data_IF_956970729540
#
_entry.id   IF_956970729540
#
_cell.length_a   1.000
_cell.length_b   1.000
_cell.length_c   1.000
_cell.angle_alpha   90.00
_cell.angle_beta   90.00
_cell.angle_gamma   90.00
#
_symmetry.space_group_name_H-M   'P 1'
#
loop_
_entity.id
_entity.type
_entity.pdbx_description
1 polymer ?
#
# COMPACT_ATOMS: atom_id res chain seq x y z
N UNK A 1 -7.23 15.65 -3.66
CA UNK A 1 -6.04 14.67 -4.08
C UNK A 1 -5.37 13.72 -2.59
N UNK A 2 -5.31 12.17 -2.55
CA UNK A 2 -4.52 12.02 -1.68
C UNK A 2 -3.59 10.93 -2.16
N UNK A 3 -2.29 10.47 -1.75
CA UNK A 3 -1.68 9.65 -1.84
C UNK A 3 -1.14 9.23 -0.61
N UNK A 4 -0.76 7.78 -0.66
CA UNK A 4 -0.19 6.97 0.36
C UNK A 4 0.74 5.71 -0.10
N UNK A 5 2.04 5.20 0.49
CA UNK A 5 2.75 3.93 0.22
C UNK A 5 2.56 3.58 1.60
N UNK A 6 1.98 1.89 1.18
CA UNK A 6 1.11 0.77 1.92
C UNK A 6 2.07 -0.25 1.99
N UNK A 7 2.29 -0.61 2.74
CA UNK A 7 3.34 -2.27 3.01
C UNK A 7 2.61 -3.37 2.19
N UNK A 8 2.28 -3.96 1.55
CA UNK A 8 1.77 -4.72 0.77
C UNK A 8 1.71 -6.16 1.98
N UNK A 9 2.04 -6.33 2.64
CA UNK A 9 2.00 -7.59 3.58
C UNK A 9 0.86 -6.77 5.07
N UNK A 10 1.13 -5.67 5.39
CA UNK A 10 0.38 -5.22 6.00
C UNK A 10 -1.37 -4.88 5.69
N UNK A 11 -2.38 -5.73 5.77
CA UNK A 11 -3.62 -6.49 5.04
C UNK A 11 -4.55 -5.60 5.83
N UNK A 12 -4.37 -5.23 7.11
CA UNK A 12 -5.21 -4.47 7.63
C UNK A 12 -5.14 -3.02 7.11
N UNK A 13 -4.26 -2.39 6.74
CA UNK A 13 -4.19 -0.74 6.53
C UNK A 13 -4.38 -0.99 4.72
N UNK A 14 -4.13 -1.72 3.86
CA UNK A 14 -4.55 -2.17 2.50
C UNK A 14 -6.27 -2.49 2.70
N UNK A 15 -6.94 -3.18 3.45
CA UNK A 15 -8.46 -3.13 3.66
C UNK A 15 -8.93 -1.75 3.95
N UNK A 16 -8.70 -1.29 5.18
CA UNK A 16 -9.09 -0.05 5.67
C UNK A 16 -9.00 1.42 4.27
N UNK A 17 -7.91 1.51 3.43
CA UNK A 17 -7.48 2.26 2.52
C UNK A 17 -8.39 1.92 1.24
N UNK A 18 -8.75 0.41 1.14
CA UNK A 18 -9.83 0.45 0.12
C UNK A 18 -11.22 0.62 0.52
N UNK A 19 -11.57 0.33 1.95
CA UNK A 19 -12.59 1.03 2.39
C UNK A 19 -13.20 2.36 2.60
N UNK A 20 -12.16 3.39 2.60
CA UNK A 20 -12.16 4.64 2.57
C UNK A 20 -12.06 5.31 0.94
N UNK A 21 -12.42 4.20 -0.42
CA UNK A 21 -12.62 4.47 -1.40
C UNK A 21 -11.00 4.38 -2.25
N UNK A 22 -9.99 4.52 -1.55
CA UNK A 22 -8.96 4.71 -2.38
C UNK A 22 -8.45 3.42 -2.93
N UNK A 23 -7.62 3.92 -4.66
CA UNK A 23 -7.53 2.71 -5.22
C UNK A 23 -5.59 2.60 -5.29
N UNK A 24 -5.18 0.60 -5.35
CA UNK A 24 -4.34 0.95 -6.35
C UNK A 24 -3.62 1.28 -7.43
N UNK A 25 -3.15 2.22 -7.33
CA UNK A 25 -2.45 2.89 -9.01
C UNK A 25 -1.18 2.33 -9.46
N UNK A 26 -0.71 1.66 -8.40
CA UNK A 26 0.61 1.14 -8.55
C UNK A 26 1.19 0.14 -7.98
N UNK A 27 2.19 -0.81 -7.68
CA UNK A 27 2.89 -1.49 -7.17
C UNK A 27 4.76 -1.17 -7.39
N UNK A 28 5.23 -1.60 -6.37
CA UNK A 28 6.89 -1.54 -6.35
C UNK A 28 7.08 -2.83 -5.48
N UNK A 29 7.77 -3.55 -7.02
CA UNK A 29 8.47 -4.33 -5.80
C UNK A 29 9.06 -4.63 -5.21
N UNK A 30 9.84 -5.36 -3.99
CA UNK A 30 10.39 -4.83 -3.10
C UNK A 30 10.84 -3.33 -2.23
N UNK A 31 9.66 -2.73 -2.60
CA UNK A 31 9.60 -1.63 -1.99
C UNK A 31 9.43 -1.25 -0.36
N UNK A 32 9.76 -2.39 0.22
CA UNK A 32 9.71 -2.23 1.73
C UNK A 32 10.63 -3.19 2.08
N UNK A 33 11.69 -2.85 2.95
CA UNK A 33 12.22 -4.17 3.89
C UNK A 33 11.26 -4.85 5.25
N UNK A 34 10.66 -5.46 5.19
CA UNK A 34 10.28 -6.17 6.79
C UNK A 34 11.21 -7.11 7.26
N UNK A 35 11.34 -6.67 8.56
CA UNK A 35 11.75 -7.29 9.41
C UNK A 35 12.39 -8.97 9.01
N UNK A 36 10.74 -9.30 9.29
CA UNK A 36 10.73 -11.09 9.16
C UNK A 36 10.34 -11.73 8.17
N UNK A 37 10.19 -10.70 7.12
CA UNK A 37 9.57 -11.14 5.73
C UNK A 37 10.41 -10.67 4.15
N UNK A 38 11.52 -10.05 4.81
CA UNK A 38 12.85 -9.38 3.70
C UNK A 38 12.18 -8.17 3.09
N UNK A 39 12.26 -8.45 1.66
CA UNK A 39 12.03 -7.12 0.67
C UNK A 39 10.68 -7.69 0.20
N UNK A 40 9.60 -7.15 -0.26
CA UNK A 40 8.27 -6.48 0.26
C UNK A 40 7.72 -5.62 -0.74
N UNK A 41 7.01 -6.13 -1.09
CA UNK A 41 6.43 -5.14 -2.13
C UNK A 41 5.85 -3.83 -1.39
N UNK A 42 5.68 -2.65 -2.30
CA UNK A 42 4.87 -1.75 -1.51
C UNK A 42 3.57 -0.68 -2.43
N UNK A 43 2.83 -0.74 -1.87
CA UNK A 43 1.45 -0.14 -2.80
C UNK A 43 1.05 1.51 -2.66
N UNK A 44 0.83 1.68 -3.95
CA UNK A 44 0.79 3.36 -4.07
C UNK A 44 -0.97 3.09 -4.45
N UNK A 45 -1.35 3.96 -3.04
CA UNK A 45 -2.74 4.38 -2.69
C UNK A 45 -2.90 5.54 -3.29
N UNK A 46 -4.06 6.31 -4.43
CA UNK A 46 -4.84 7.32 -4.73
C UNK A 46 -5.92 7.64 -4.20
N UNK A 47 -6.54 8.88 -3.98
CA UNK A 47 -7.73 8.76 -3.84
C UNK A 47 -8.03 10.75 -4.10
N UNK A 48 -8.86 10.82 -5.46
CA UNK A 48 -9.18 12.02 -6.07
C UNK A 48 -10.12 12.32 -4.69
N UNK A 49 -10.13 13.78 -4.54
CA UNK A 49 -11.18 14.09 -3.17
C UNK A 49 -11.84 15.69 -3.76
#
# INVERSE_FOLDING_TARGET
MQFNLVVSTNKSAVKTWLDYGFEIIGTIPEGFYHFEQGYVDAYIFYRKL
#
